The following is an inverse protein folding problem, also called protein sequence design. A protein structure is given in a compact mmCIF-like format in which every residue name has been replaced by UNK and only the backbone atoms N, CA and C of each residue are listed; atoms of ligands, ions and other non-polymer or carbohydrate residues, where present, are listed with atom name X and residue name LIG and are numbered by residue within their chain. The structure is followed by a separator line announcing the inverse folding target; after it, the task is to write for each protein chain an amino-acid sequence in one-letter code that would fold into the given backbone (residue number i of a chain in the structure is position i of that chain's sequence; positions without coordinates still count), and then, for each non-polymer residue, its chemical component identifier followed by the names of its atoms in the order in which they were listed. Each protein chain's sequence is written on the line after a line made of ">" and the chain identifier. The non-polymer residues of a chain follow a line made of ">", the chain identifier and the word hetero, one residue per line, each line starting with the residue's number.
data_IF_270768935257
#
_entry.id   IF_270768935257
#
_cell.length_a   1.000
_cell.length_b   1.000
_cell.length_c   1.000
_cell.angle_alpha   90.00
_cell.angle_beta   90.00
_cell.angle_gamma   90.00
#
_symmetry.space_group_name_H-M   'P 1'
#
loop_
_entity.id
_entity.type
_entity.pdbx_description
1 polymer ?
#
# COMPACT_ATOMS: atom_id res chain seq x y z
N UNK A 1 -16.05 18.45 20.38
CA UNK A 1 -15.76 17.16 19.12
C UNK A 1 -14.86 16.60 20.39
N UNK A 2 -14.63 15.78 20.04
CA UNK A 2 -13.90 14.45 20.79
C UNK A 2 -12.27 14.96 20.25
N UNK A 3 -11.44 14.80 21.24
CA UNK A 3 -9.88 14.67 20.76
C UNK A 3 -9.74 13.97 19.58
N UNK A 4 -8.78 13.52 18.41
CA UNK A 4 -8.42 12.82 17.59
C UNK A 4 -7.79 12.18 18.59
N UNK A 5 -8.45 11.16 18.31
CA UNK A 5 -7.19 9.76 18.88
C UNK A 5 -5.50 9.58 18.29
N UNK A 6 -5.03 9.68 19.18
CA UNK A 6 -3.22 9.48 19.06
C UNK A 6 -3.41 8.24 18.20
N UNK A 7 -2.07 8.64 16.74
CA UNK A 7 -1.78 7.33 15.86
C UNK A 7 -0.36 7.24 16.11
N UNK A 8 -0.16 6.42 16.71
CA UNK A 8 1.12 5.69 16.62
C UNK A 8 1.91 5.23 15.81
N UNK A 9 1.08 4.42 15.11
CA UNK A 9 2.13 4.19 13.29
C UNK A 9 0.68 3.58 12.89
N UNK A 10 1.51 3.30 11.17
CA UNK A 10 -0.03 2.97 10.09
C UNK A 10 0.85 2.01 9.54
N UNK A 11 -0.21 1.21 9.53
CA UNK A 11 0.29 -0.05 8.20
C UNK A 11 -0.31 0.08 7.05
N UNK A 12 0.65 0.03 6.01
CA UNK A 12 -0.51 0.06 4.79
C UNK A 12 -0.97 -1.06 3.92
N UNK A 13 -0.31 -1.96 4.73
CA UNK A 13 -0.56 -3.53 3.85
C UNK A 13 -0.31 -4.66 4.94
N UNK A 14 -2.09 -4.92 5.21
CA UNK A 14 -1.82 -6.11 6.09
C UNK A 14 -2.67 -6.85 5.69
N UNK A 15 -2.73 -8.05 5.64
CA UNK A 15 -3.30 -9.34 5.48
C UNK A 15 -4.19 -10.23 6.15
N UNK A 16 -5.64 -10.30 6.28
CA UNK A 16 -6.55 -11.03 7.04
C UNK A 16 -7.99 -11.07 6.12
N UNK A 17 -8.90 -12.19 6.94
CA UNK A 17 -9.91 -12.36 6.37
C UNK A 17 -9.58 -13.62 5.67
N UNK A 18 -10.79 -13.51 4.24
CA UNK A 18 -10.46 -14.64 3.13
C UNK A 18 -9.74 -14.28 1.90
N UNK A 19 -9.01 -15.00 2.01
CA UNK A 19 -7.79 -14.38 0.69
C UNK A 19 -7.57 -16.05 0.20
N UNK A 20 -6.71 -16.24 -1.20
CA UNK A 20 -6.33 -17.07 -1.72
C UNK A 20 -5.41 -18.20 -1.33
N UNK A 21 -4.55 -17.22 0.03
CA UNK A 21 -3.72 -18.20 1.46
C UNK A 21 -4.69 -18.18 2.78
N UNK A 22 -4.52 -18.87 3.47
CA UNK A 22 -5.10 -19.18 5.00
C UNK A 22 -4.53 -18.03 5.68
N UNK A 23 -5.69 -17.07 6.23
CA UNK A 23 -4.91 -15.75 7.12
C UNK A 23 -5.01 -16.24 8.87
N UNK A 24 -3.98 -15.73 9.33
CA UNK A 24 -3.76 -15.74 11.18
C UNK A 24 -4.87 -14.96 11.90
N UNK A 25 -6.02 -14.15 10.97
CA UNK A 25 -6.83 -13.13 11.70
C UNK A 25 -7.79 -13.31 10.60
N UNK A 26 -9.19 -12.96 11.03
CA UNK A 26 -10.05 -12.36 10.62
C UNK A 26 -10.11 -10.90 10.66
N UNK A 27 -10.38 -10.13 9.25
CA UNK A 27 -10.85 -8.73 9.34
C UNK A 27 -11.02 -7.67 10.85
N UNK A 28 -11.51 -8.86 11.33
CA UNK A 28 -12.24 -8.23 12.97
C UNK A 28 -11.22 -8.24 14.12
N UNK A 29 -10.71 -9.51 14.16
CA UNK A 29 -9.30 -9.74 15.05
C UNK A 29 -8.56 -8.63 15.00
N UNK A 30 -7.95 -8.64 13.49
CA UNK A 30 -6.86 -7.85 12.76
C UNK A 30 -7.34 -6.09 13.10
N UNK A 31 -7.93 -5.51 13.10
CA UNK A 31 -8.72 -4.53 13.19
C UNK A 31 -8.66 -4.03 14.91
N UNK A 32 -8.63 -4.82 15.73
CA UNK A 32 -8.56 -4.81 17.04
C UNK A 32 -7.19 -5.06 17.67
N UNK A 33 -6.74 -5.24 16.72
CA UNK A 33 -5.51 -5.94 17.23
C UNK A 33 -4.27 -4.46 17.17
N UNK A 34 -4.64 -3.67 16.08
CA UNK A 34 -4.20 -2.59 15.80
C UNK A 34 -4.82 -1.32 16.38
N UNK A 35 -5.82 -1.42 16.73
CA UNK A 35 -6.84 -0.44 17.44
C UNK A 35 -6.50 -0.53 18.89
N UNK A 36 -5.74 -1.60 19.68
CA UNK A 36 -5.49 -1.65 21.23
C UNK A 36 -3.86 -0.78 21.22
N UNK A 37 -3.30 -0.92 20.27
CA UNK A 37 -1.78 -0.17 20.13
C UNK A 37 -1.84 0.87 18.86
N UNK A 38 -2.98 1.95 19.22
CA UNK A 38 -3.22 3.05 18.39
C UNK A 38 -3.05 3.07 17.14
N UNK A 39 -2.78 1.88 16.51
CA UNK A 39 -1.95 1.29 14.92
C UNK A 39 -3.03 1.48 14.15
N UNK A 40 -2.92 2.39 12.69
CA UNK A 40 -4.40 1.86 11.91
C UNK A 40 -3.49 1.22 10.42
N UNK A 41 -5.00 0.26 10.26
CA UNK A 41 -3.98 -0.73 9.17
C UNK A 41 -5.01 -0.03 8.05
N UNK A 42 -4.41 -0.80 6.59
CA UNK A 42 -5.12 -0.94 5.22
C UNK A 42 -5.20 -2.51 5.43
N UNK A 43 -6.49 -3.05 5.37
CA UNK A 43 -6.68 -4.33 5.15
C UNK A 43 -6.27 -4.93 3.80
N UNK A 44 -5.58 -5.96 2.98
CA UNK A 44 -5.37 -6.46 2.16
C UNK A 44 -5.98 -7.69 1.83
N UNK A 45 -6.39 -8.18 0.37
CA UNK A 45 -6.57 -9.43 0.07
C UNK A 45 -5.71 -9.54 -1.40
N UNK A 46 -5.20 -11.02 -1.89
CA UNK A 46 -4.51 -11.05 -3.14
C UNK A 46 -5.40 -11.14 -4.18
N UNK A 47 -7.03 -11.27 -4.13
CA UNK A 47 -8.01 -10.76 -5.16
C UNK A 47 -9.22 -10.11 -4.33
N UNK A 48 -9.38 -9.31 -5.45
CA UNK A 48 -10.98 -8.77 -4.50
C UNK A 48 -10.63 -7.25 -4.37
N UNK A 49 -11.92 -7.18 -3.16
CA UNK A 49 -11.66 -5.87 -2.64
C UNK A 49 -12.32 -5.41 -0.97
N UNK A 50 -11.44 -5.23 -0.50
CA UNK A 50 -11.58 -4.89 1.53
C UNK A 50 -12.16 -4.23 1.99
N UNK A 51 -12.57 -3.04 1.32
CA UNK A 51 -13.70 -2.14 1.46
C UNK A 51 -15.04 -2.08 1.61
N UNK A 52 -15.41 -3.43 1.18
CA UNK A 52 -16.90 -3.56 1.85
C UNK A 52 -16.89 -4.22 3.05
N UNK A 53 -15.91 -5.41 3.52
CA UNK A 53 -15.99 -5.81 4.60
C UNK A 53 -15.20 -4.99 5.77
N UNK A 54 -14.37 -3.60 5.58
CA UNK A 54 -14.28 -2.90 6.61
C UNK A 54 -15.52 -1.69 6.77
N UNK A 55 -16.21 -1.37 5.82
CA UNK A 55 -17.48 -0.24 6.10
C UNK A 55 -17.62 0.16 7.05
N UNK A 56 -18.28 -1.24 8.13
CA UNK A 56 -19.20 -1.05 8.98
C UNK A 56 -18.17 -0.66 10.21
N UNK A 57 -16.66 -0.57 10.45
CA UNK A 57 -15.91 -0.54 11.45
C UNK A 57 -15.98 1.27 10.85
N UNK A 58 -15.24 1.37 9.85
CA UNK A 58 -15.30 3.27 9.89
C UNK A 58 -16.57 3.94 9.90
N UNK A 59 -17.56 3.23 9.59
CA UNK A 59 -19.21 3.75 9.69
C UNK A 59 -19.35 4.60 11.50
N UNK A 60 -18.82 3.46 11.98
CA UNK A 60 -18.58 3.63 13.69
C UNK A 60 -17.53 4.38 13.93
N UNK A 61 -16.39 5.05 13.08
CA UNK A 61 -15.59 5.53 13.50
C UNK A 61 -14.01 5.03 14.18
N UNK A 62 -13.90 4.05 13.29
CA UNK A 62 -12.90 3.30 13.38
C UNK A 62 -11.65 4.04 12.53
N UNK A 63 -10.37 3.70 12.34
CA UNK A 63 -10.00 4.01 11.63
C UNK A 63 -9.13 3.24 10.97
N UNK A 64 -9.53 2.63 9.66
CA UNK A 64 -9.23 1.32 9.09
C UNK A 64 -9.38 1.53 7.51
N UNK A 65 -8.29 1.31 6.47
CA UNK A 65 -8.17 1.32 5.16
C UNK A 65 -8.65 0.04 4.74
N UNK A 66 -8.83 0.02 3.48
CA UNK A 66 -9.07 -1.09 2.49
C UNK A 66 -8.67 -1.22 1.01
N UNK A 67 -8.23 -1.98 0.47
CA UNK A 67 -7.67 -2.37 -0.86
C UNK A 67 -8.42 -2.88 -1.69
N UNK A 68 -8.61 -2.51 -2.53
CA UNK A 68 -9.35 -2.98 -3.97
C UNK A 68 -8.02 -3.60 -5.06
N UNK A 69 -8.17 -4.42 -5.14
CA UNK A 69 -7.38 -5.47 -6.37
C UNK A 69 -7.84 -5.30 -7.64
N UNK A 70 -7.10 -4.68 -8.39
CA UNK A 70 -7.72 -4.49 -10.31
C UNK A 70 -7.09 -5.93 -10.37
N UNK A 71 -8.82 -6.33 -10.87
CA UNK A 71 -8.48 -7.40 -11.97
C UNK A 71 -8.67 -7.78 -13.77
N UNK A 72 -8.63 -8.35 -14.23
CA UNK A 72 -8.55 -8.54 -15.52
C UNK A 72 -10.46 -7.46 -15.92
N UNK A 73 -11.48 -8.38 -15.61
CA UNK A 73 -12.61 -7.40 -15.40
C UNK A 73 -12.58 -6.10 -15.29
N UNK A 74 -12.20 -5.41 -14.21
CA UNK A 74 -12.20 -4.15 -14.35
C UNK A 74 -11.64 -3.19 -15.15
N UNK A 75 -10.63 -3.70 -16.26
CA UNK A 75 -9.95 -2.94 -17.39
C UNK A 75 -10.54 -3.29 -18.73
N UNK A 76 -11.97 -4.15 -18.67
CA UNK A 76 -13.00 -3.90 -19.50
C UNK A 76 -14.00 -3.69 -19.45
N UNK A 77 -14.20 -3.55 -18.02
CA UNK A 77 -15.57 -2.79 -17.59
C UNK A 77 -15.01 -1.98 -15.67
N UNK A 78 -14.58 -0.71 -15.48
CA UNK A 78 -14.71 -0.62 -14.16
C UNK A 78 -15.78 0.50 -13.56
N UNK A 79 -16.73 0.01 -14.03
CA UNK A 79 -18.16 0.82 -13.40
C UNK A 79 -18.78 0.02 -11.79
N UNK A 80 -18.01 -1.43 -11.74
CA UNK A 80 -18.29 -1.81 -10.46
C UNK A 80 -17.60 -1.32 -9.09
N UNK A 81 -15.86 -1.45 -10.15
CA UNK A 81 -14.97 -0.12 -9.31
C UNK A 81 -15.03 1.09 -8.61
N UNK A 82 -15.17 1.78 -10.06
CA UNK A 82 -15.88 3.33 -10.09
C UNK A 82 -17.09 3.34 -8.86
N UNK A 83 -18.38 2.42 -8.87
CA UNK A 83 -19.38 2.54 -7.92
C UNK A 83 -18.64 2.22 -6.42
N UNK A 84 -18.34 1.15 -6.17
CA UNK A 84 -17.49 0.91 -4.70
C UNK A 84 -16.94 2.10 -3.99
N UNK A 85 -15.98 2.61 -5.19
CA UNK A 85 -15.11 3.50 -4.87
C UNK A 85 -15.95 5.23 -4.42
N UNK A 86 -17.01 5.46 -5.24
CA UNK A 86 -17.87 6.71 -4.97
C UNK A 86 -19.09 5.97 -3.40
N UNK A 87 -19.94 5.05 -3.24
CA UNK A 87 -20.19 4.47 -2.85
C UNK A 87 -20.65 5.26 -1.05
N UNK A 88 -19.33 6.01 -0.67
CA UNK A 88 -18.47 6.82 0.32
C UNK A 88 -17.41 7.66 0.45
N UNK A 89 -17.82 8.59 1.48
CA UNK A 89 -16.14 9.20 1.33
C UNK A 89 -15.32 8.34 1.93
N UNK A 90 -14.51 7.87 1.53
CA UNK A 90 -14.16 6.80 2.02
C UNK A 90 -12.83 7.68 3.12
N UNK A 91 -12.83 7.29 4.90
CA UNK A 91 -12.04 7.91 5.50
C UNK A 91 -11.38 6.88 6.60
N UNK A 92 -10.81 6.37 6.36
CA UNK A 92 -9.37 6.71 5.63
C UNK A 92 -9.45 6.49 4.14
N UNK A 93 -8.84 7.19 2.92
CA UNK A 93 -8.45 7.05 2.07
C UNK A 93 -8.44 5.52 1.71
N UNK A 94 -8.91 4.70 0.26
CA UNK A 94 -8.93 3.78 -0.17
C UNK A 94 -7.80 3.12 -1.16
N UNK A 95 -7.18 2.38 -1.02
CA UNK A 95 -5.65 2.25 -2.01
C UNK A 95 -6.47 1.16 -2.96
N UNK A 96 -6.47 1.34 -4.27
CA UNK A 96 -6.94 0.72 -5.60
C UNK A 96 -5.39 -0.08 -5.96
N UNK A 97 -5.15 -1.41 -5.49
CA UNK A 97 -3.42 -1.90 -6.38
C UNK A 97 -3.98 -2.52 -7.48
N UNK A 98 -2.65 -2.10 -8.10
CA UNK A 98 -2.81 -3.65 -9.00
C UNK A 98 -1.85 -5.14 -8.84
N UNK A 99 -1.89 -5.51 -9.37
CA UNK A 99 -2.09 -7.57 -8.38
C UNK A 99 -0.75 -7.48 -8.14
N UNK A 100 -0.81 -8.44 -6.90
CA UNK A 100 0.69 -8.93 -6.44
C UNK A 100 0.84 -10.45 -7.02
N UNK A 101 0.02 -11.20 -7.68
CA UNK A 101 -0.08 -12.27 -8.37
C UNK A 101 -0.11 -12.22 -9.83
N UNK A 102 0.23 -13.04 -10.26
CA UNK A 102 0.33 -12.66 -12.07
C UNK A 102 1.23 -12.10 -12.88
N UNK A 103 1.83 -11.46 -12.26
CA UNK A 103 2.99 -10.04 -13.05
C UNK A 103 3.38 -10.11 -14.05
N UNK A 104 3.58 -11.46 -14.49
CA UNK A 104 4.08 -11.75 -16.04
C UNK A 104 2.81 -11.47 -16.78
N UNK A 105 1.49 -12.00 -16.55
CA UNK A 105 0.44 -11.72 -17.44
C UNK A 105 -0.07 -9.88 -17.88
N UNK A 106 0.42 -9.48 -16.39
CA UNK A 106 0.22 -8.17 -16.50
C UNK A 106 1.34 -7.57 -17.16
N UNK A 107 2.43 -7.83 -17.70
CA UNK A 107 4.13 -7.18 -18.09
C UNK A 107 3.79 -7.77 -19.71
N UNK A 108 2.86 -8.58 -20.26
CA UNK A 108 2.90 -9.19 -21.45
C UNK A 108 2.04 -8.43 -22.12
N UNK A 109 0.87 -7.73 -20.80
CA UNK A 109 -0.48 -6.83 -21.26
C UNK A 109 0.27 -5.52 -21.57
N UNK A 110 0.95 -4.89 -20.67
CA UNK A 110 1.15 -4.18 -20.60
C UNK A 110 2.21 -3.20 -22.35
N UNK A 111 2.45 -4.45 -22.99
CA UNK A 111 2.81 -3.96 -24.59
C UNK A 111 1.55 -3.63 -25.26
N UNK A 112 0.04 -4.01 -24.74
CA UNK A 112 -1.01 -3.72 -26.00
C UNK A 112 -1.42 -2.39 -25.20
N UNK A 113 -1.39 -1.23 -26.19
CA UNK A 113 -1.86 -0.28 -26.45
C UNK A 113 -3.32 0.19 -25.65
N UNK A 114 -4.46 -0.87 -26.04
CA UNK A 114 -5.69 -0.75 -25.69
C UNK A 114 -5.68 -1.24 -24.03
N UNK A 115 -4.50 -1.91 -23.46
CA UNK A 115 -4.70 -2.63 -22.11
C UNK A 115 -4.03 -0.93 -20.83
N UNK A 116 -3.26 -0.41 -21.76
CA UNK A 116 -2.47 0.55 -21.53
C UNK A 116 -3.51 1.96 -21.49
N UNK A 117 -4.34 2.08 -22.21
CA UNK A 117 -5.32 3.11 -22.16
C UNK A 117 -6.38 2.85 -21.16
N UNK A 118 -6.73 1.64 -21.26
CA UNK A 118 -7.42 1.42 -20.08
C UNK A 118 -7.24 0.99 -19.12
N UNK A 119 -6.08 0.65 -18.70
CA UNK A 119 -5.49 1.19 -17.04
C UNK A 119 -5.17 2.48 -16.58
N UNK A 120 -4.90 3.35 -18.05
CA UNK A 120 -4.96 5.01 -17.39
C UNK A 120 -6.11 5.29 -17.12
N UNK A 121 -7.44 4.89 -18.10
CA UNK A 121 -8.58 5.30 -17.77
C UNK A 121 -8.80 4.61 -16.18
N UNK A 122 -8.64 3.55 -15.71
CA UNK A 122 -8.85 3.50 -14.33
C UNK A 122 -8.30 4.10 -13.53
N UNK A 123 -6.94 4.53 -13.69
CA UNK A 123 -5.93 5.25 -12.83
C UNK A 123 -6.72 6.42 -12.60
N UNK A 124 -7.19 7.28 -13.74
CA UNK A 124 -7.77 8.48 -13.41
C UNK A 124 -9.00 8.79 -12.84
N UNK A 125 -9.82 7.12 -13.08
CA UNK A 125 -11.14 7.06 -12.44
C UNK A 125 -11.06 7.13 -10.80
N UNK A 126 -9.58 6.38 -10.42
CA UNK A 126 -9.64 5.84 -9.07
C UNK A 126 -9.01 7.46 -8.59
N UNK A 127 -8.27 7.86 -9.39
CA UNK A 127 -7.51 9.18 -8.50
C UNK A 127 -9.18 10.53 -8.17
N UNK A 128 -9.95 10.70 -9.26
CA UNK A 128 -11.26 11.58 -9.70
C UNK A 128 -11.76 10.79 -8.32
N UNK A 129 -11.79 9.87 -7.50
CA UNK A 129 -12.62 9.12 -6.16
C UNK A 129 -11.56 9.29 -4.97
N UNK A 130 -10.12 9.90 -4.84
CA UNK A 130 -9.23 10.21 -4.07
C UNK A 130 -9.05 9.08 -3.33
N UNK A 131 -8.43 7.84 -3.99
CA UNK A 131 -8.00 6.74 -4.09
C UNK A 131 -6.63 6.89 -3.82
N UNK A 132 -5.68 6.22 -3.46
CA UNK A 132 -4.66 5.71 -3.92
C UNK A 132 -4.20 4.78 -4.33
N UNK A 133 -3.33 5.17 -5.98
CA UNK A 133 -2.87 3.72 -6.80
C UNK A 133 -1.84 3.24 -5.75
N UNK A 134 -1.58 1.98 -5.78
CA UNK A 134 -0.89 1.08 -5.42
C UNK A 134 -0.50 -0.02 -6.30
N UNK A 135 1.04 -0.03 -6.76
CA UNK A 135 1.71 -0.59 -8.04
C UNK A 135 2.15 -2.37 -8.44
N UNK A 136 1.62 -3.01 -6.93
CA UNK A 136 1.73 -4.65 -6.68
C UNK A 136 3.03 -4.58 -6.77
N UNK A 137 3.36 -5.52 -7.08
CA UNK A 137 4.63 -6.63 -7.86
C UNK A 137 5.26 -5.95 -9.44
N UNK A 138 4.79 -4.98 -9.98
CA UNK A 138 5.23 -4.05 -11.10
C UNK A 138 6.58 -3.99 -10.92
N UNK A 139 7.87 -4.34 -11.66
CA UNK A 139 8.91 -3.92 -12.23
C UNK A 139 8.93 -2.62 -12.26
N UNK A 140 10.04 -1.51 -11.22
CA UNK A 140 9.80 0.11 -10.84
C UNK A 140 10.55 0.57 -12.48
N UNK A 141 11.21 -0.35 -13.22
CA UNK A 141 11.25 -0.05 -14.33
C UNK A 141 10.51 0.04 -15.62
N UNK A 142 9.12 -0.54 -15.32
CA UNK A 142 8.05 -0.16 -15.58
C UNK A 142 7.00 0.91 -15.32
N UNK A 143 7.53 1.25 -14.07
CA UNK A 143 6.55 2.49 -13.33
C UNK A 143 6.53 3.52 -14.42
N UNK A 144 7.28 4.30 -14.90
CA UNK A 144 7.16 5.02 -15.83
C UNK A 144 5.94 4.84 -17.44
N UNK A 145 6.12 3.94 -17.46
CA UNK A 145 5.21 3.58 -18.89
C UNK A 145 3.61 3.38 -18.16
N UNK A 146 3.41 2.77 -17.33
CA UNK A 146 2.12 3.26 -16.05
C UNK A 146 2.12 4.65 -16.06
N UNK A 147 2.62 5.54 -15.52
CA UNK A 147 2.37 6.82 -15.26
C UNK A 147 2.58 7.57 -16.28
N UNK A 148 3.30 7.19 -17.04
CA UNK A 148 3.94 8.32 -18.27
C UNK A 148 2.33 8.77 -19.14
N UNK A 149 1.32 7.93 -19.13
CA UNK A 149 0.19 8.37 -20.18
C UNK A 149 -0.48 8.93 -19.44
N UNK A 150 -0.84 8.87 -18.28
CA UNK A 150 -1.58 9.82 -17.17
C UNK A 150 -1.45 10.88 -16.96
N UNK A 151 0.21 11.00 -16.72
CA UNK A 151 0.94 12.85 -16.46
C UNK A 151 1.05 13.18 -17.74
N UNK A 152 0.70 12.62 -18.89
CA UNK A 152 0.68 12.97 -20.27
C UNK A 152 -0.19 14.04 -20.25
N UNK A 153 -1.65 13.81 -19.58
CA UNK A 153 -2.96 13.90 -20.02
C UNK A 153 -3.16 15.25 -18.81
N UNK A 154 -2.22 15.08 -17.98
CA UNK A 154 -2.26 16.62 -16.96
C UNK A 154 -3.07 15.62 -15.63
N UNK A 155 -3.30 14.91 -15.22
CA UNK A 155 -4.21 13.92 -14.52
C UNK A 155 -2.69 13.54 -13.22
N UNK A 156 -2.98 13.94 -12.22
CA UNK A 156 -2.34 13.96 -11.23
C UNK A 156 -2.88 13.44 -10.04
N UNK A 157 -2.12 11.77 -9.15
CA UNK A 157 -2.91 11.58 -7.95
C UNK A 157 -1.67 10.86 -6.96
N UNK A 158 -1.97 10.04 -6.42
CA UNK A 158 -1.22 9.80 -5.29
C UNK A 158 -0.79 8.21 -5.43
N UNK A 159 0.11 8.01 -5.41
CA UNK A 159 1.06 6.47 -5.94
C UNK A 159 2.09 6.00 -4.83
N UNK A 160 1.37 4.55 -4.82
CA UNK A 160 2.62 3.68 -3.27
C UNK A 160 3.16 3.18 -4.37
N UNK A 161 4.27 2.73 -4.31
CA UNK A 161 5.34 1.45 -4.88
C UNK A 161 5.52 0.80 -3.93
N UNK A 162 4.65 -0.50 -3.93
CA UNK A 162 4.33 -1.44 -3.50
C UNK A 162 5.61 -2.78 -3.41
N UNK A 163 6.03 -2.90 -2.18
CA UNK A 163 7.22 -4.03 -2.32
C UNK A 163 8.53 -3.20 -2.85
N UNK A 164 8.45 -2.10 -2.90
CA UNK A 164 9.43 -1.29 -3.50
C UNK A 164 10.89 -2.00 -4.08
N UNK A 165 11.07 -2.26 -2.44
CA UNK A 165 12.59 -3.37 -2.24
C UNK A 165 12.29 -4.43 -2.54
N UNK A 166 11.45 -5.42 -2.86
CA UNK A 166 12.00 -6.72 -3.38
C UNK A 166 12.51 -6.69 -4.58
N UNK A 167 13.19 -8.13 -5.06
CA UNK A 167 13.84 -8.04 -6.47
C UNK A 167 13.32 -7.96 -7.31
N UNK A 168 11.98 -8.42 -6.87
CA UNK A 168 10.59 -8.41 -8.43
C UNK A 168 10.23 -6.81 -8.50
N UNK A 169 10.85 -5.70 -8.00
CA UNK A 169 10.05 -4.77 -7.80
C UNK A 169 11.68 -3.71 -8.03
N UNK A 170 12.49 -4.26 -7.23
CA UNK A 170 13.65 -3.50 -7.60
C UNK A 170 13.44 -1.70 -7.90
N UNK A 171 12.71 -1.01 -6.90
CA UNK A 171 13.33 0.38 -6.98
C UNK A 171 14.29 1.10 -6.71
N UNK A 172 15.28 0.40 -5.60
CA UNK A 172 16.43 1.33 -4.85
C UNK A 172 17.11 1.96 -6.22
N UNK A 173 17.78 1.61 -7.42
CA UNK A 173 18.04 2.51 -8.26
C UNK A 173 17.56 3.50 -9.36
N UNK A 174 15.98 3.85 -9.16
CA UNK A 174 15.08 4.57 -9.57
C UNK A 174 14.21 5.87 -8.54
N UNK A 175 14.66 5.27 -7.33
CA UNK A 175 14.21 5.73 -6.01
C UNK A 175 13.98 7.77 -6.55
N UNK A 176 14.85 7.81 -7.09
CA UNK A 176 14.91 9.07 -7.30
C UNK A 176 14.22 9.98 -8.64
N UNK A 177 14.53 9.34 -9.45
CA UNK A 177 13.96 9.58 -10.72
C UNK A 177 12.30 9.81 -10.59
N UNK A 178 12.04 8.02 -9.83
CA UNK A 178 10.44 8.17 -9.82
C UNK A 178 9.73 9.24 -8.90
N UNK A 179 10.38 9.46 -7.76
CA UNK A 179 10.17 10.78 -7.05
C UNK A 179 9.89 12.02 -7.80
N UNK A 180 11.16 12.55 -8.56
CA UNK A 180 11.31 13.93 -9.16
C UNK A 180 10.22 13.24 -10.05
N UNK A 181 9.74 12.70 -11.04
CA UNK A 181 8.70 12.91 -12.43
C UNK A 181 7.65 12.49 -11.96
N UNK A 182 7.41 11.41 -10.99
CA UNK A 182 5.80 11.12 -10.38
C UNK A 182 5.23 11.51 -8.55
N UNK A 183 5.98 11.77 -8.12
CA UNK A 183 5.99 12.46 -7.05
C UNK A 183 5.46 10.98 -5.99
N UNK A 184 5.91 9.84 -6.39
CA UNK A 184 5.48 8.25 -5.73
C UNK A 184 5.83 8.61 -4.42
N UNK A 185 5.44 7.68 -3.28
CA UNK A 185 5.97 7.11 -2.12
C UNK A 185 6.35 5.68 -2.27
N UNK A 186 7.32 5.55 -1.30
CA UNK A 186 7.59 3.87 -1.65
C UNK A 186 7.33 3.13 -0.38
N UNK A 187 7.15 1.77 -0.40
CA UNK A 187 6.58 0.89 0.55
C UNK A 187 7.90 -0.14 0.49
N UNK A 188 8.38 0.10 2.21
CA UNK A 188 9.06 -1.36 1.94
C UNK A 188 8.39 -2.27 4.01
N UNK A 189 8.28 -3.28 3.40
CA UNK A 189 7.67 -4.60 3.99
C UNK A 189 8.67 -5.06 5.07
N UNK A 190 8.50 -5.23 6.26
CA UNK A 190 9.36 -5.78 7.04
C UNK A 190 9.55 -7.20 6.78
N UNK A 191 8.18 -8.50 6.03
CA UNK A 191 8.02 -9.25 5.49
C UNK A 191 9.13 -9.53 4.39
N UNK A 192 9.72 -8.64 3.32
CA UNK A 192 10.95 -8.39 2.34
C UNK A 192 12.11 -9.17 2.95
N UNK A 193 12.02 -8.18 4.42
CA UNK A 193 13.71 -8.80 4.64
C UNK A 193 13.16 -10.20 5.81
N UNK A 194 12.49 -10.39 6.38
CA UNK A 194 12.46 -11.91 6.93
C UNK A 194 12.06 -12.61 6.38
N UNK A 195 12.06 -12.87 4.68
CA UNK A 195 11.63 -14.02 3.65
C UNK A 195 13.27 -13.91 3.31
N UNK A 196 14.10 -13.13 3.70
CA UNK A 196 15.58 -12.99 3.19
C UNK A 196 15.71 -12.83 1.76
N UNK A 197 14.83 -11.50 1.54
CA UNK A 197 14.96 -11.65 -0.14
C UNK A 197 15.85 -9.88 -0.01
N UNK A 198 16.34 -9.68 0.08
CA UNK A 198 16.85 -8.96 1.23
C UNK A 198 17.82 -8.79 1.99
N UNK A 199 19.43 -8.34 2.15
CA UNK A 199 19.77 -8.22 3.02
C UNK A 199 19.09 -7.72 4.12
N UNK A 200 20.15 -7.67 5.75
CA UNK A 200 20.07 -6.67 6.31
C UNK A 200 20.50 -5.63 6.08
N UNK A 201 21.88 -5.62 5.93
CA UNK A 201 22.34 -4.25 5.14
C UNK A 201 21.38 -2.84 4.18
N UNK A 202 20.76 -4.06 2.85
CA UNK A 202 19.89 -3.30 2.34
C UNK A 202 19.11 -2.82 3.26
N UNK A 203 18.36 -3.78 4.29
CA UNK A 203 17.04 -3.26 5.04
C UNK A 203 17.37 -2.02 5.73
N UNK A 204 18.73 -2.01 6.20
CA UNK A 204 18.85 -0.73 7.36
C UNK A 204 18.92 0.77 6.52
N UNK A 205 19.70 0.28 5.41
CA UNK A 205 20.21 1.28 4.07
C UNK A 205 18.72 2.02 3.87
N UNK A 206 17.60 1.12 3.72
CA UNK A 206 16.37 1.44 3.11
C UNK A 206 15.81 2.39 4.22
N UNK A 207 15.80 1.78 5.59
CA UNK A 207 15.66 2.43 6.78
C UNK A 207 16.18 4.03 6.46
N UNK A 208 17.11 3.85 6.49
CA UNK A 208 17.93 5.47 6.91
C UNK A 208 17.28 6.23 5.49
N UNK A 209 18.33 5.89 4.55
CA UNK A 209 18.15 6.59 3.36
C UNK A 209 16.79 6.59 2.04
N UNK A 210 16.10 5.53 1.98
CA UNK A 210 14.80 6.70 0.87
C UNK A 210 13.41 7.21 1.61
N UNK A 211 13.41 8.26 1.11
CA UNK A 211 12.17 9.46 1.30
C UNK A 211 11.70 9.59 -0.07
N UNK A 212 10.06 9.66 -0.23
CA UNK A 212 9.17 9.69 0.92
C UNK A 212 8.82 7.92 1.39
N UNK A 213 8.78 7.55 2.11
CA UNK A 213 8.82 5.71 2.77
C UNK A 213 7.51 5.58 3.62
N UNK A 214 6.80 4.62 3.31
CA UNK A 214 5.91 3.81 4.17
C UNK A 214 6.96 2.39 4.54
N UNK A 215 6.63 2.25 6.04
CA UNK A 215 7.07 0.99 6.65
C UNK A 215 6.32 0.26 7.25
N UNK A 216 5.91 -0.99 5.99
CA UNK A 216 4.37 -1.70 6.37
C UNK A 216 5.08 -3.07 6.94
N UNK A 217 3.99 -4.16 6.95
CA UNK A 217 4.32 -5.65 7.65
C UNK A 217 3.99 -6.60 6.49
N UNK A 218 3.30 -6.32 5.53
CA UNK A 218 2.89 -7.33 4.48
C UNK A 218 2.32 -8.75 5.42
N UNK A 219 2.27 -8.36 6.55
CA UNK A 219 2.04 -10.09 7.54
C UNK A 219 0.64 -10.59 6.89
N UNK A 220 -0.28 -11.09 8.04
CA UNK A 220 -1.17 -12.13 8.16
C UNK A 220 -1.01 -13.59 7.23
N UNK A 221 -0.35 -13.95 7.28
CA UNK A 221 0.08 -15.22 6.81
C UNK A 221 0.13 -16.34 8.55
N UNK A 222 -0.11 -17.26 8.67
CA UNK A 222 -0.23 -18.09 9.62
C UNK A 222 0.69 -18.24 10.61
N UNK A 223 2.15 -17.73 10.34
CA UNK A 223 3.13 -17.71 11.16
C UNK A 223 4.16 -16.09 11.47
N UNK A 224 3.01 -15.52 10.80
CA UNK A 224 4.08 -14.19 10.93
C UNK A 224 3.85 -13.42 12.07
N UNK A 225 4.58 -12.43 12.19
CA UNK A 225 4.53 -11.57 13.88
C UNK A 225 2.90 -11.47 14.12
N UNK A 226 2.07 -11.25 15.52
CA UNK A 226 1.48 -10.66 15.66
C UNK A 226 1.78 -8.74 15.88
N UNK A 227 0.76 -8.23 15.54
CA UNK A 227 1.36 -6.82 16.00
C UNK A 227 2.34 -6.02 16.61
N UNK A 228 1.97 -6.80 17.75
CA UNK A 228 2.54 -6.29 19.17
C UNK A 228 4.40 -6.93 18.59
N UNK A 229 4.33 -8.08 18.11
CA UNK A 229 5.75 -8.77 18.20
C UNK A 229 6.40 -7.82 16.99
N UNK A 230 5.60 -7.19 15.60
CA UNK A 230 6.14 -6.93 14.49
C UNK A 230 6.54 -5.39 14.93
N UNK A 231 5.84 -4.63 16.35
CA UNK A 231 6.73 -3.47 16.94
C UNK A 231 7.30 -3.70 17.30
N UNK A 232 7.58 -4.78 18.12
CA UNK A 232 8.69 -4.21 19.11
C UNK A 232 9.91 -5.52 18.21
N UNK A 233 10.11 -5.73 16.74
CA UNK A 233 10.63 -5.86 16.27
C UNK A 233 11.25 -4.50 14.89
N UNK A 234 10.21 -4.22 14.71
CA UNK A 234 10.20 -2.63 13.76
C UNK A 234 11.40 -1.88 15.11
N UNK A 235 11.00 -1.33 16.17
CA UNK A 235 11.70 -1.16 17.40
C UNK A 235 13.12 -1.27 17.34
N UNK A 236 12.96 -2.94 17.30
CA UNK A 236 14.72 -2.97 17.04
C UNK A 236 15.58 -2.61 16.10
N UNK A 237 14.67 -2.54 14.82
CA UNK A 237 15.30 -2.93 13.31
C UNK A 237 15.76 -0.58 13.52
N UNK A 238 14.85 -0.06 13.90
CA UNK A 238 14.50 1.79 13.79
C UNK A 238 16.06 2.00 14.49
N UNK A 239 16.43 1.39 15.93
CA UNK A 239 17.52 1.77 16.96
C UNK A 239 18.40 1.07 16.16
N UNK A 240 18.96 -0.01 15.68
CA UNK A 240 20.12 -0.37 14.25
C UNK A 240 20.30 0.16 13.26
N UNK A 241 18.95 0.51 12.66
CA UNK A 241 19.30 1.74 12.03
C UNK A 241 19.73 3.06 12.50
N UNK A 242 19.93 3.30 13.56
CA UNK A 242 20.05 4.79 14.58
C UNK A 242 18.91 5.80 13.90
N UNK A 243 17.63 5.37 14.11
CA UNK A 243 16.22 6.42 13.42
C UNK A 243 16.03 6.98 14.79
N UNK A 244 15.75 8.52 14.30
CA UNK A 244 15.77 9.29 15.78
C UNK A 244 15.05 10.88 15.08
N UNK A 245 14.28 11.19 15.70
CA UNK A 245 13.30 12.19 15.48
C UNK A 245 12.13 12.44 14.50
N UNK A 246 12.48 13.00 13.56
CA UNK A 246 11.72 13.50 11.92
C UNK A 246 11.52 11.88 11.14
N UNK A 247 12.96 11.34 11.19
CA UNK A 247 12.85 10.19 10.31
C UNK A 247 12.53 8.78 10.64
N UNK A 248 12.15 9.06 12.02
CA UNK A 248 11.45 7.53 12.70
C UNK A 248 9.82 8.65 12.17
N UNK A 249 10.16 9.07 12.54
CA UNK A 249 7.94 9.63 12.52
C UNK A 249 7.47 9.71 11.10
N UNK A 250 8.95 9.90 10.01
CA UNK A 250 8.09 9.86 8.71
C UNK A 250 7.59 8.49 8.74
N UNK A 251 8.75 7.17 8.74
CA UNK A 251 8.46 5.79 7.99
C UNK A 251 7.45 5.21 9.19
N UNK A 252 7.41 5.83 10.27
CA UNK A 252 6.30 4.70 11.44
C UNK A 252 4.73 5.51 10.69
N UNK A 253 4.52 6.55 10.32
CA UNK A 253 2.98 7.76 10.17
C UNK A 253 3.08 8.76 9.33
N UNK A 254 4.21 9.50 9.37
CA UNK A 254 3.77 11.05 8.70
C UNK A 254 3.68 10.76 7.04
N UNK A 255 4.67 9.69 6.79
CA UNK A 255 4.23 9.66 4.96
C UNK A 255 2.93 9.00 4.65
N UNK A 256 2.58 7.87 5.41
CA UNK A 256 1.30 7.15 5.32
C UNK A 256 0.33 8.40 5.57
N UNK A 257 0.58 9.18 6.75
CA UNK A 257 -0.69 9.66 6.58
C UNK A 257 -1.10 10.69 5.96
N UNK A 258 0.36 11.52 4.91
CA UNK A 258 0.16 12.58 4.20
C UNK A 258 -0.87 11.65 3.14
N UNK A 259 -0.38 10.81 2.68
CA UNK A 259 -0.50 9.50 1.30
C UNK A 259 -1.74 9.35 1.51
N UNK A 260 -2.70 8.62 3.12
CA UNK A 260 -3.30 7.91 2.63
C UNK A 260 -4.31 8.47 4.05
N UNK A 261 -4.37 9.40 4.71
CA UNK A 261 -5.14 9.71 5.91
C UNK A 261 -6.03 11.33 4.92
N UNK A 262 -7.20 11.49 4.99
CA UNK A 262 -7.91 12.74 4.13
C UNK A 262 -8.01 13.48 5.95
N UNK A 263 -7.54 15.24 5.58
CA UNK A 263 -7.84 15.83 6.70
C UNK A 263 -9.01 16.11 7.09
#
# INVERSE_FOLDING_TARGET
>A
MADPRPIDFIDSHFHAGTDAARRRTSVAEAIREYDRVNGVVWIKRHAGETLSSTRLWRSNGVLVGGVAVLQWADLVDARSLERLLRRERFRPRPIVSLPTRDIAALLDHLSCRRVVSALTEVIEMAWSCDAVIATGHLPAERISALLGPVAARGAAGRVLVTHAFHPLVNAGPLVRELTEEFDVSFEHTELTHLLGRISTDEHLSVLREVSPLLYSSDFGQPTSPTVGQWRALAQRWFAEAGLTGARRSEITATTAARLLMRP
#
